data_IF_089604137074
#
_entry.id   IF_089604137074
#
_cell.length_a   1.000
_cell.length_b   1.000
_cell.length_c   1.000
_cell.angle_alpha   90.00
_cell.angle_beta   90.00
_cell.angle_gamma   90.00
#
_symmetry.space_group_name_H-M   'P 1'
#
loop_
_entity.id
_entity.type
_entity.pdbx_description
1 polymer ?
#
# COMPACT_ATOMS: atom_id res chain seq x y z
N UNK A 1 -12.45 1.38 13.90
CA UNK A 1 -10.88 1.85 13.90
C UNK A 1 -10.09 3.13 13.16
N UNK A 2 -9.62 4.01 13.09
CA UNK A 2 -9.07 5.08 12.94
C UNK A 2 -7.42 5.01 12.07
N UNK A 3 -6.73 5.63 10.92
CA UNK A 3 -5.93 5.09 9.86
C UNK A 3 -5.49 6.15 10.12
N UNK A 4 -4.14 6.93 10.42
CA UNK A 4 -3.49 8.03 9.88
C UNK A 4 -3.78 8.17 8.04
N UNK A 5 -2.87 7.29 7.44
CA UNK A 5 -3.24 7.51 5.83
C UNK A 5 -4.27 6.33 5.20
N UNK A 6 -4.80 6.71 4.37
CA UNK A 6 -5.34 6.16 3.77
C UNK A 6 -4.56 5.89 2.15
N UNK A 7 -4.07 4.75 1.46
CA UNK A 7 -3.20 4.66 0.26
C UNK A 7 -4.71 3.90 -0.70
N UNK A 8 -4.32 4.50 -1.81
CA UNK A 8 -5.04 3.76 -2.38
C UNK A 8 -4.44 3.18 -4.16
N UNK A 9 -4.42 2.18 -4.10
CA UNK A 9 -3.44 1.61 -4.98
C UNK A 9 -2.09 0.72 -4.45
N UNK A 10 -1.96 -0.28 -4.37
CA UNK A 10 -0.93 -1.36 -4.25
C UNK A 10 0.88 -1.45 -4.99
N UNK A 11 0.52 -0.38 -5.80
CA UNK A 11 1.54 -0.09 -6.47
C UNK A 11 2.82 -0.07 -5.49
N UNK A 12 4.19 0.17 -6.42
CA UNK A 12 5.56 0.30 -5.92
C UNK A 12 5.56 1.77 -4.99
N UNK A 13 4.82 2.88 -5.40
CA UNK A 13 5.18 4.27 -5.14
C UNK A 13 4.36 3.73 -3.72
N UNK A 14 2.84 3.51 -3.61
CA UNK A 14 1.83 3.28 -2.82
C UNK A 14 2.30 2.35 -1.39
N UNK A 15 2.85 1.18 -1.64
CA UNK A 15 3.60 0.12 -1.03
C UNK A 15 4.65 1.25 -0.35
N UNK A 16 5.95 1.78 -0.99
CA UNK A 16 6.88 2.59 -0.57
C UNK A 16 6.79 3.44 0.53
N UNK A 17 5.68 4.34 0.79
CA UNK A 17 4.85 5.27 1.24
C UNK A 17 4.24 4.44 2.05
N UNK A 18 3.19 3.80 2.35
CA UNK A 18 3.13 2.80 2.99
C UNK A 18 3.69 2.31 4.38
N UNK A 19 4.78 1.91 3.71
CA UNK A 19 6.21 1.42 4.63
C UNK A 19 6.63 2.15 5.66
N UNK A 20 7.05 3.34 4.81
CA UNK A 20 7.79 4.59 5.21
C UNK A 20 6.70 5.11 6.34
N UNK A 21 5.52 5.74 6.07
CA UNK A 21 5.09 5.70 7.12
C UNK A 21 4.63 5.31 8.26
N UNK A 22 4.54 3.46 8.01
CA UNK A 22 4.26 2.96 9.13
C UNK A 22 5.95 2.84 10.25
N UNK A 23 7.04 2.65 9.62
CA UNK A 23 8.00 2.46 10.21
C UNK A 23 8.61 4.21 10.48
N UNK A 24 7.77 5.43 10.73
CA UNK A 24 7.30 6.51 11.39
C UNK A 24 6.17 6.48 12.31
N UNK A 25 5.85 5.50 12.84
CA UNK A 25 4.79 5.12 13.75
C UNK A 25 3.38 5.55 13.33
N UNK A 26 3.08 5.17 12.09
CA UNK A 26 1.63 5.79 11.19
C UNK A 26 0.72 4.93 11.20
N UNK A 27 -0.46 4.80 11.12
CA UNK A 27 -1.33 3.58 10.89
C UNK A 27 -1.73 3.79 9.20
N UNK A 28 -1.39 2.93 8.46
CA UNK A 28 -1.99 3.47 7.16
C UNK A 28 -2.73 2.13 6.80
N UNK A 29 -4.10 2.46 6.53
CA UNK A 29 -4.68 1.23 5.34
C UNK A 29 -4.21 1.44 3.84
N UNK A 30 -4.00 0.72 3.71
CA UNK A 30 -3.80 0.50 2.01
C UNK A 30 -4.60 -0.94 1.06
N UNK A 31 -5.76 0.11 0.51
CA UNK A 31 -6.29 -0.63 -0.40
C UNK A 31 -6.02 -0.69 -2.07
N UNK A 32 -6.64 -2.06 -2.47
CA UNK A 32 -6.51 -2.16 -3.88
C UNK A 32 -7.42 -2.56 -4.61
N UNK A 33 -7.94 -2.17 -5.83
CA UNK A 33 -9.24 -3.00 -6.52
C UNK A 33 -9.04 -4.43 -6.97
N UNK A 34 -7.23 -4.26 -7.45
CA UNK A 34 -6.89 -5.67 -7.80
C UNK A 34 -6.56 -6.67 -6.97
N UNK A 35 -7.01 -8.08 -7.17
CA UNK A 35 -7.20 -9.49 -6.70
C UNK A 35 -5.44 -10.11 -6.44
N UNK A 36 -4.35 -8.79 -6.94
CA UNK A 36 -2.73 -9.32 -7.37
C UNK A 36 -2.38 -7.79 -6.74
N UNK A 37 -1.12 -7.95 -6.14
CA UNK A 37 -0.39 -7.12 -5.34
C UNK A 37 0.60 -6.20 -6.65
N UNK A 38 1.04 -5.36 -6.41
CA UNK A 38 2.54 -4.56 -7.19
C UNK A 38 1.54 -4.01 -8.42
N UNK A 39 0.55 -4.01 -8.64
CA UNK A 39 -0.33 -3.20 -9.89
C UNK A 39 0.11 -3.44 -10.95
N UNK A 40 0.56 -2.53 -12.01
CA UNK A 40 1.13 -3.11 -13.31
C UNK A 40 2.56 -3.84 -13.37
N UNK A 41 3.40 -4.09 -12.14
CA UNK A 41 4.27 -4.53 -12.50
C UNK A 41 3.82 -6.17 -11.77
N UNK A 42 2.89 -6.76 -11.51
CA UNK A 42 2.26 -7.96 -11.08
C UNK A 42 3.14 -8.60 -12.29
N UNK A 43 4.04 -9.74 -11.52
CA UNK A 43 4.49 -11.36 -11.67
C UNK A 43 3.89 -12.12 -11.21
N UNK A 44 3.42 -13.33 -12.19
CA UNK A 44 3.56 -14.92 -11.47
C UNK A 44 4.86 -15.47 -11.67
N UNK A 45 4.50 -16.64 -10.73
CA UNK A 45 5.76 -17.49 -10.59
C UNK A 45 5.05 -19.19 -11.65
#
# INVERSE_FOLDING_TARGET
>A
MKYDYLVVGAGPFGAVFAHEAHKRGKSVLVIDRRNHIAGNLYCES
#
